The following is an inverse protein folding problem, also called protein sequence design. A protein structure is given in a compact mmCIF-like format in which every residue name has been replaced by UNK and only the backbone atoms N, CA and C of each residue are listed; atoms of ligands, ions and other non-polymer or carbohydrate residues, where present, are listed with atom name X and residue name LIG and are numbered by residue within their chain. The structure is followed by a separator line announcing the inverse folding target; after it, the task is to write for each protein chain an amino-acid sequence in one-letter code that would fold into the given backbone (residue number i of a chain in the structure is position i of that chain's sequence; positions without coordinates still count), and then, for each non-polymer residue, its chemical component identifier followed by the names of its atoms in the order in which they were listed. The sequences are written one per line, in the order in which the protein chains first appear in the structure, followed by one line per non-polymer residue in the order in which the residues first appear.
data_IF_969141426181
#
_entry.id   IF_969141426181
#
_cell.length_a   1.000
_cell.length_b   1.000
_cell.length_c   1.000
_cell.angle_alpha   90.00
_cell.angle_beta   90.00
_cell.angle_gamma   90.00
#
_symmetry.space_group_name_H-M   'P 1'
#
loop_
_entity.id
_entity.type
_entity.pdbx_description
1 polymer ?
#
# COMPACT_ATOMS: atom_id res chain seq x y z
N UNK A 1 18.65 -56.33 -15.45
CA UNK A 1 18.05 -55.46 -16.27
C UNK A 1 16.62 -54.65 -15.37
N UNK A 2 16.05 -54.98 -14.87
CA UNK A 2 14.60 -54.62 -14.03
C UNK A 2 14.71 -53.92 -12.83
N UNK A 3 16.06 -53.84 -12.08
CA UNK A 3 16.53 -53.38 -11.24
C UNK A 3 17.11 -51.89 -11.34
N UNK A 4 17.26 -51.77 -12.26
CA UNK A 4 18.22 -50.58 -13.19
C UNK A 4 17.21 -49.14 -13.19
N UNK A 5 16.33 -49.73 -14.07
CA UNK A 5 14.81 -49.00 -13.99
C UNK A 5 14.07 -48.15 -13.22
N UNK A 6 13.74 -48.95 -11.91
CA UNK A 6 13.52 -48.42 -10.86
C UNK A 6 14.13 -47.01 -10.12
N UNK A 7 15.42 -47.12 -10.03
CA UNK A 7 16.34 -45.97 -9.53
C UNK A 7 16.37 -44.80 -10.44
N UNK A 8 16.67 -44.91 -11.60
CA UNK A 8 15.96 -43.74 -12.80
C UNK A 8 14.73 -42.87 -12.23
N UNK A 9 13.52 -43.28 -11.95
CA UNK A 9 12.45 -43.05 -12.02
C UNK A 9 12.51 -42.33 -10.41
N UNK A 10 12.88 -42.63 -9.44
CA UNK A 10 12.78 -42.06 -8.18
C UNK A 10 13.71 -40.79 -8.02
N UNK A 11 14.66 -40.60 -9.31
CA UNK A 11 15.81 -39.24 -9.21
C UNK A 11 14.48 -37.97 -10.00
N UNK A 12 13.48 -37.84 -10.57
CA UNK A 12 13.05 -37.09 -11.26
C UNK A 12 11.82 -36.44 -10.18
N UNK A 13 11.81 -36.98 -9.45
CA UNK A 13 10.60 -36.28 -7.64
C UNK A 13 10.96 -35.09 -6.62
N UNK A 14 12.43 -35.14 -7.50
CA UNK A 14 13.02 -33.54 -6.29
C UNK A 14 12.55 -32.81 -6.98
N UNK A 15 10.64 -32.22 -6.95
CA UNK A 15 10.41 -31.19 -7.69
C UNK A 15 10.61 -30.31 -6.30
N UNK A 16 11.70 -29.49 -6.57
CA UNK A 16 11.47 -28.46 -5.40
C UNK A 16 10.35 -27.97 -5.06
N UNK A 17 9.61 -28.24 -4.21
CA UNK A 17 8.89 -27.05 -2.95
C UNK A 17 9.50 -25.38 -3.46
N UNK A 18 9.68 -25.09 -3.63
CA UNK A 18 10.47 -23.71 -3.90
C UNK A 18 9.17 -22.83 -3.02
N UNK A 19 10.14 -22.46 -1.60
CA UNK A 19 9.62 -21.81 -0.91
C UNK A 19 8.31 -20.64 -1.52
N UNK A 20 7.13 -20.32 -1.08
CA UNK A 20 6.57 -19.85 -2.22
C UNK A 20 7.33 -18.17 -1.53
N UNK A 21 7.26 -16.85 -2.69
CA UNK A 21 7.62 -15.96 -2.51
C UNK A 21 6.79 -15.10 -1.33
N UNK A 22 7.05 -14.61 0.09
CA UNK A 22 6.09 -13.55 0.54
C UNK A 22 6.59 -12.17 0.73
N UNK A 23 5.75 -11.52 0.87
CA UNK A 23 5.64 -9.91 0.67
C UNK A 23 4.80 -9.18 1.20
N UNK A 24 5.10 -8.19 2.04
CA UNK A 24 3.82 -7.49 3.07
C UNK A 24 4.13 -5.72 1.95
N UNK A 25 2.71 -6.12 2.13
CA UNK A 25 2.17 -4.53 1.94
C UNK A 25 1.15 -3.51 2.51
N UNK A 26 1.59 -2.51 2.37
CA UNK A 26 0.68 -1.33 3.09
C UNK A 26 -0.46 -0.92 2.60
N UNK A 27 -1.30 -1.28 3.29
CA UNK A 27 -2.96 -1.97 2.99
C UNK A 27 -3.83 -0.95 2.10
N UNK A 28 -3.44 0.45 2.30
CA UNK A 28 -3.73 1.16 0.60
C UNK A 28 -3.12 0.95 -0.70
N UNK A 29 -2.34 0.42 -0.84
CA UNK A 29 -1.99 -0.36 -2.04
C UNK A 29 -2.15 -2.21 -2.33
N UNK A 30 -2.97 -2.28 -1.65
CA UNK A 30 -3.82 -3.73 -2.21
C UNK A 30 -4.51 -3.80 -3.60
N UNK A 31 -5.15 -2.61 -4.22
CA UNK A 31 -5.81 -3.50 -4.90
C UNK A 31 -4.70 -3.31 -6.29
N UNK A 32 -3.67 -2.16 -6.58
CA UNK A 32 -2.67 -2.39 -7.80
C UNK A 32 -2.17 -3.41 -7.36
N UNK A 33 -1.47 -3.53 -6.83
CA UNK A 33 -0.73 -4.88 -6.44
C UNK A 33 -1.65 -6.14 -6.34
N UNK A 34 -2.73 -6.14 -6.05
CA UNK A 34 -3.38 -7.35 -6.60
C UNK A 34 -3.57 -7.94 -8.12
N UNK A 35 -3.41 -6.86 -8.40
CA UNK A 35 -3.15 -6.71 -10.72
C UNK A 35 -2.12 -7.47 -10.57
N UNK A 36 -0.93 -6.85 -10.38
CA UNK A 36 0.21 -6.85 -10.88
C UNK A 36 0.74 -8.31 -10.74
N UNK A 37 0.33 -9.23 -9.13
CA UNK A 37 0.40 -10.18 -8.68
C UNK A 37 -0.12 -11.62 -9.65
N UNK A 38 -1.39 -11.17 -9.94
CA UNK A 38 -2.81 -11.29 -10.80
C UNK A 38 -1.92 -12.01 -12.28
N UNK A 39 -1.43 -10.69 -12.73
CA UNK A 39 -0.28 -10.72 -13.95
C UNK A 39 0.97 -11.54 -14.31
N UNK A 40 1.68 -11.59 -12.63
CA UNK A 40 2.91 -12.03 -12.28
C UNK A 40 2.44 -14.14 -12.74
N UNK A 41 1.34 -14.22 -11.97
CA UNK A 41 1.03 -16.01 -11.90
C UNK A 41 0.48 -16.18 -13.70
N UNK A 42 -0.25 -15.32 -13.86
CA UNK A 42 -0.55 -15.74 -15.44
C UNK A 42 0.31 -15.66 -16.79
N UNK A 43 1.31 -15.41 -16.41
CA UNK A 43 2.69 -15.50 -16.84
C UNK A 43 3.39 -17.04 -16.56
N UNK A 44 3.02 -17.65 -15.72
CA UNK A 44 3.82 -19.20 -15.56
C UNK A 44 4.66 -18.81 -14.28
N UNK A 45 4.72 -17.31 -13.98
CA UNK A 45 5.81 -17.39 -12.84
C UNK A 45 5.59 -17.35 -11.40
N UNK A 46 4.48 -18.08 -11.24
CA UNK A 46 4.21 -18.70 -9.98
C UNK A 46 3.57 -18.00 -9.04
N UNK A 47 2.97 -17.98 -7.97
CA UNK A 47 2.20 -17.72 -6.84
C UNK A 47 3.13 -16.89 -5.80
N UNK A 48 2.78 -15.41 -5.90
CA UNK A 48 3.36 -14.52 -3.94
C UNK A 48 2.28 -14.63 -3.20
N UNK A 49 2.79 -14.75 -1.66
CA UNK A 49 2.25 -14.88 -0.97
C UNK A 49 1.98 -13.15 -0.16
N UNK A 50 1.44 -12.27 -0.39
CA UNK A 50 0.85 -11.10 -0.11
C UNK A 50 0.40 -11.20 1.53
N UNK A 51 0.35 -10.28 2.10
CA UNK A 51 0.09 -9.93 3.52
C UNK A 51 -0.11 -8.37 3.47
N UNK A 52 -1.30 -8.30 3.46
CA UNK A 52 -1.71 -6.61 3.74
C UNK A 52 -2.02 -6.05 5.02
N UNK A 53 -1.05 -4.75 5.55
CA UNK A 53 -1.86 -4.35 6.42
C UNK A 53 -1.46 -2.50 7.01
N UNK A 54 -1.81 -2.34 7.95
CA UNK A 54 -1.17 -0.96 7.98
C UNK A 54 0.52 -0.87 8.53
N UNK A 55 0.91 -0.02 8.89
CA UNK A 55 2.85 0.03 8.78
C UNK A 55 3.20 -1.29 10.39
N UNK A 56 2.68 -1.13 11.20
CA UNK A 56 2.71 -1.85 12.67
C UNK A 56 2.86 -3.56 12.08
N UNK A 57 1.41 -3.78 11.56
CA UNK A 57 1.07 -5.23 10.83
C UNK A 57 1.68 -5.69 9.74
N UNK A 58 2.92 -4.91 8.78
CA UNK A 58 3.62 -5.51 7.89
C UNK A 58 5.05 -5.50 8.70
N UNK A 59 5.53 -4.55 9.09
CA UNK A 59 6.69 -4.61 10.01
C UNK A 59 6.57 -5.75 10.93
N UNK A 60 5.49 -6.23 11.80
CA UNK A 60 5.52 -7.43 12.75
C UNK A 60 5.58 -8.61 11.87
N UNK A 61 5.03 -8.76 10.74
CA UNK A 61 4.71 -9.57 9.66
C UNK A 61 6.36 -9.53 9.37
N UNK A 62 7.12 -8.91 8.67
CA UNK A 62 8.27 -8.67 8.08
C UNK A 62 9.37 -9.34 9.35
N UNK A 63 9.43 -8.90 10.80
CA UNK A 63 10.06 -9.60 11.51
C UNK A 63 9.52 -11.52 12.19
N UNK A 64 8.62 -11.40 11.95
CA UNK A 64 8.54 -12.93 12.28
C UNK A 64 8.27 -13.87 11.09
N UNK A 65 8.55 -13.35 10.30
CA UNK A 65 7.55 -14.44 9.02
C UNK A 65 9.39 -13.87 7.90
N UNK A 66 9.62 -15.02 7.44
CA UNK A 66 10.26 -14.77 5.91
C UNK A 66 9.98 -14.34 5.14
N UNK A 67 9.90 -12.73 5.30
CA UNK A 67 9.34 -11.56 4.18
C UNK A 67 10.80 -11.36 3.53
N UNK A 68 10.55 -11.78 1.81
CA UNK A 68 11.52 -10.56 1.83
C UNK A 68 11.50 -9.60 0.68
N UNK A 69 9.99 -8.90 0.17
CA UNK A 69 10.34 -7.53 -0.16
C UNK A 69 8.81 -7.08 1.20
N UNK A 70 8.88 -5.43 1.08
CA UNK A 70 8.07 -4.53 2.01
C UNK A 70 7.88 -3.52 1.01
N UNK A 71 6.50 -3.25 0.31
CA UNK A 71 5.71 -2.40 -0.49
C UNK A 71 5.36 -1.03 0.56
N UNK A 72 5.91 -0.76 0.68
CA UNK A 72 5.30 1.13 1.29
C UNK A 72 6.19 1.81 0.89
N UNK A 73 5.86 3.49 1.80
CA UNK A 73 6.43 4.37 1.98
C UNK A 73 7.95 4.29 2.53
N UNK A 74 9.27 4.94 1.66
CA UNK A 74 10.31 4.63 1.84
C UNK A 74 11.09 5.29 3.36
N UNK A 75 10.31 6.35 3.64
CA UNK A 75 10.21 7.28 5.05
C UNK A 75 10.13 5.99 6.07
N UNK A 76 9.22 5.15 5.83
CA UNK A 76 9.10 4.47 7.07
C UNK A 76 9.80 3.36 6.94
N UNK A 77 10.10 3.12 5.85
CA UNK A 77 11.09 1.45 5.94
C UNK A 77 12.51 2.02 6.39
N UNK A 78 12.70 3.25 6.16
CA UNK A 78 14.20 3.74 6.71
C UNK A 78 14.24 3.40 8.28
N UNK A 79 13.15 3.92 8.59
CA UNK A 79 13.14 4.20 9.90
C UNK A 79 13.22 2.60 11.29
N UNK A 80 12.84 1.47 9.93
CA UNK A 80 12.76 0.20 10.74
C UNK A 80 14.34 -0.13 10.87
N UNK A 81 15.02 -0.09 11.50
CA UNK A 81 16.72 -0.17 11.63
C UNK A 81 17.10 -2.06 11.62
N UNK A 82 16.16 -2.56 12.45
CA UNK A 82 15.68 -4.22 12.86
C UNK A 82 15.81 -4.79 11.83
N UNK A 83 14.91 -4.44 10.52
CA UNK A 83 14.69 -4.97 9.06
C UNK A 83 16.35 -5.38 7.93
N UNK A 84 16.76 -4.55 8.33
CA UNK A 84 17.95 -4.46 7.80
C UNK A 84 17.69 -5.02 5.75
N UNK A 85 16.92 -3.62 5.52
CA UNK A 85 17.12 -3.05 4.42
C UNK A 85 17.69 -3.30 3.35
N UNK A 86 18.24 -3.95 2.35
CA UNK A 86 19.22 -3.92 1.06
C UNK A 86 18.98 -2.95 -0.24
N UNK A 87 18.10 -3.02 -0.61
CA UNK A 87 18.02 -2.22 -1.56
C UNK A 87 16.23 -1.19 -1.53
N UNK A 88 16.09 -0.77 -2.00
CA UNK A 88 14.85 0.22 -2.25
C UNK A 88 14.85 0.06 -3.90
N UNK A 89 13.64 -0.22 -4.57
CA UNK A 89 13.62 0.13 -5.81
C UNK A 89 12.14 0.93 -5.92
N UNK A 90 11.90 1.89 -6.51
CA UNK A 90 10.54 2.91 -6.77
C UNK A 90 9.69 2.04 -7.71
N UNK A 91 8.39 2.59 -6.95
CA UNK A 91 6.82 2.05 -7.77
C UNK A 91 6.38 3.25 -8.31
N UNK A 92 6.77 4.55 -7.34
CA UNK A 92 5.48 5.69 -7.64
C UNK A 92 5.33 6.40 -6.74
N UNK A 93 4.90 7.54 -7.05
CA UNK A 93 4.77 8.35 -5.78
C UNK A 93 3.37 8.83 -5.27
N UNK A 94 3.16 8.34 -4.18
CA UNK A 94 2.24 8.53 -3.08
C UNK A 94 1.30 9.86 -2.85
N UNK A 95 -0.29 10.00 -3.37
CA UNK A 95 -0.71 11.10 -3.37
C UNK A 95 -1.47 11.32 -2.25
N UNK A 96 -1.72 12.22 -1.45
CA UNK A 96 -2.79 12.08 -0.32
C UNK A 96 -3.96 13.34 -0.94
N UNK A 97 -5.02 12.33 -0.88
CA UNK A 97 -6.35 13.08 -1.14
C UNK A 97 -7.56 13.03 -0.17
N UNK A 98 -8.43 14.17 0.31
CA UNK A 98 -9.70 14.13 1.03
C UNK A 98 -10.79 13.93 0.17
N UNK A 99 -11.41 12.67 0.05
CA UNK A 99 -12.20 11.84 -0.40
C UNK A 99 -13.23 12.37 0.32
N UNK A 100 -14.60 12.72 -0.23
CA UNK A 100 -15.65 12.96 0.32
C UNK A 100 -17.02 11.94 0.05
N UNK A 101 -18.13 12.16 0.62
CA UNK A 101 -18.98 10.95 0.82
C UNK A 101 -20.67 11.77 -0.03
N UNK A 102 -21.07 10.93 -1.32
CA UNK A 102 -21.93 11.36 -1.61
C UNK A 102 -23.02 12.56 -1.22
N UNK A 103 -23.39 13.26 -2.10
CA UNK A 103 -24.04 14.65 -1.77
C UNK A 103 -23.82 15.47 -0.56
N UNK A 104 -22.47 15.38 -0.11
CA UNK A 104 -21.37 16.01 0.29
C UNK A 104 -20.67 17.36 -0.28
N UNK A 105 -20.98 18.51 -0.33
CA UNK A 105 -20.75 19.41 -0.84
C UNK A 105 -19.40 19.86 -0.36
N UNK A 106 -18.33 19.42 -1.08
CA UNK A 106 -16.43 20.12 -0.77
C UNK A 106 -15.80 20.03 -1.98
N UNK A 107 -15.50 21.30 -2.33
CA UNK A 107 -14.69 22.00 -3.49
C UNK A 107 -13.29 22.19 -3.08
N UNK A 108 -13.38 22.26 -1.93
CA UNK A 108 -11.72 23.20 -1.59
C UNK A 108 -11.12 21.97 -0.34
N UNK A 109 -9.74 22.57 -0.17
CA UNK A 109 -9.31 22.12 0.99
C UNK A 109 -9.96 22.94 2.21
N UNK A 110 -10.13 24.17 2.21
CA UNK A 110 -10.81 24.93 3.17
C UNK A 110 -12.07 24.13 3.85
N UNK A 111 -12.79 23.79 2.84
CA UNK A 111 -14.15 23.62 3.26
C UNK A 111 -14.13 22.36 4.45
N UNK A 112 -12.97 21.59 4.52
CA UNK A 112 -12.55 20.79 5.83
C UNK A 112 -13.17 21.62 7.05
N UNK A 113 -13.11 22.88 7.25
CA UNK A 113 -12.67 23.50 8.21
C UNK A 113 -14.75 23.89 8.63
N UNK A 114 -15.24 24.41 7.45
CA UNK A 114 -16.70 24.64 7.39
C UNK A 114 -17.26 23.81 8.33
N UNK A 115 -18.69 24.42 8.65
CA UNK A 115 -19.56 24.02 10.01
C UNK A 115 -20.87 22.86 9.68
N UNK A 116 -20.38 22.99 7.96
CA UNK A 116 -21.30 21.27 7.16
C UNK A 116 -20.24 20.39 7.24
N UNK A 117 -19.56 20.18 7.51
CA UNK A 117 -18.50 19.02 7.66
C UNK A 117 -18.45 18.73 9.15
N UNK A 118 -19.49 17.62 9.48
CA UNK A 118 -19.50 17.15 10.86
C UNK A 118 -18.32 16.24 11.02
N UNK A 119 -17.95 15.40 10.34
CA UNK A 119 -16.98 14.14 10.55
C UNK A 119 -16.12 13.67 9.69
N UNK A 120 -15.04 13.78 10.19
CA UNK A 120 -13.15 13.22 9.13
C UNK A 120 -12.64 12.30 9.68
N UNK A 121 -12.77 11.41 8.66
CA UNK A 121 -12.07 9.97 9.18
C UNK A 121 -10.67 9.84 8.70
N UNK A 122 -9.62 9.65 9.39
CA UNK A 122 -7.95 9.74 8.57
C UNK A 122 -7.57 8.20 9.55
N UNK A 123 -6.30 7.91 8.42
CA UNK A 123 -5.46 6.76 9.11
C UNK A 123 -4.76 6.62 10.55
N UNK A 124 -4.46 6.22 11.35
CA UNK A 124 -3.81 6.83 12.31
C UNK A 124 -2.15 7.05 12.48
N UNK A 125 -2.20 8.41 12.39
CA UNK A 125 -1.06 8.83 12.14
C UNK A 125 0.56 8.06 12.37
N UNK A 126 0.89 7.66 13.31
CA UNK A 126 1.87 6.65 13.96
C UNK A 126 1.83 5.23 13.04
N UNK A 127 1.07 4.99 12.47
CA UNK A 127 1.01 3.35 12.18
C UNK A 127 0.61 3.18 10.26
N UNK A 128 0.40 4.24 9.82
CA UNK A 128 -0.37 4.51 8.31
C UNK A 128 0.38 5.53 7.63
N UNK A 129 1.07 5.35 6.36
CA UNK A 129 1.61 6.49 5.82
C UNK A 129 0.78 7.87 5.44
N UNK A 130 -0.66 7.85 5.12
CA UNK A 130 -1.51 8.72 4.83
C UNK A 130 -2.22 9.40 5.92
N UNK A 131 -1.83 8.46 7.05
CA UNK A 131 -2.09 8.92 8.61
C UNK A 131 -1.02 10.37 8.74
N UNK A 132 0.00 9.87 8.71
CA UNK A 132 1.63 11.04 9.01
C UNK A 132 1.29 11.91 8.04
N UNK A 133 0.92 11.64 6.36
CA UNK A 133 0.94 12.49 5.72
C UNK A 133 -0.52 13.28 6.04
N UNK A 134 -1.88 13.24 6.49
CA UNK A 134 -3.18 13.72 6.95
C UNK A 134 -2.73 14.63 8.21
N UNK A 135 -1.72 14.32 9.15
CA UNK A 135 -1.46 14.97 10.55
C UNK A 135 -0.66 15.94 9.96
N UNK A 136 0.15 15.97 8.97
CA UNK A 136 1.46 16.95 8.49
C UNK A 136 0.49 17.82 7.85
N UNK A 137 -0.53 17.68 7.21
CA UNK A 137 -1.04 18.54 6.17
C UNK A 137 -2.21 19.02 7.23
N UNK A 138 -2.88 18.80 8.12
CA UNK A 138 -3.84 19.61 9.28
C UNK A 138 -2.51 20.21 9.90
N UNK A 139 -1.52 20.19 10.41
CA UNK A 139 -0.86 21.09 11.29
C UNK A 139 0.01 22.17 10.41
N UNK A 140 0.59 21.60 8.98
CA UNK A 140 0.98 22.82 7.99
C UNK A 140 -0.09 24.00 7.62
N UNK A 141 -1.24 23.42 7.38
CA UNK A 141 -2.72 24.07 7.05
C UNK A 141 -3.42 25.02 7.58
N UNK A 142 -2.98 24.68 9.03
CA UNK A 142 -3.34 24.95 10.46
C UNK A 142 -4.96 24.86 10.36
N UNK A 143 -4.96 24.06 10.03
CA UNK A 143 -6.25 23.07 10.37
C UNK A 143 -6.99 22.31 11.58
N UNK A 144 -5.83 21.85 11.98
CA UNK A 144 -6.10 20.66 13.25
C UNK A 144 -6.69 21.34 14.44
N UNK A 145 -6.61 22.53 14.87
CA UNK A 145 -7.05 23.09 16.10
C UNK A 145 -8.60 23.57 15.77
N UNK A 146 -9.12 23.44 13.83
CA UNK A 146 -10.41 23.41 14.07
C UNK A 146 -10.81 22.54 14.06
N UNK A 147 -10.47 21.19 13.39
CA UNK A 147 -10.90 20.22 12.73
C UNK A 147 -10.91 18.56 14.25
N UNK A 148 -10.19 19.04 15.00
CA UNK A 148 -9.65 17.94 15.69
C UNK A 148 -11.07 17.45 16.62
N UNK A 149 -11.76 18.17 16.91
CA UNK A 149 -13.15 17.45 17.29
C UNK A 149 -14.04 16.78 16.93
N UNK A 150 -13.63 16.56 15.20
CA UNK A 150 -14.54 16.00 14.27
C UNK A 150 -13.57 14.62 13.50
N UNK A 151 -12.57 14.21 13.99
CA UNK A 151 -11.50 13.71 13.79
C UNK A 151 -12.08 12.08 13.91
N UNK A 152 -12.20 11.67 13.30
CA UNK A 152 -12.34 9.86 13.27
C UNK A 152 -11.27 9.08 13.42
N UNK A 153 -9.98 8.61 14.25
CA UNK A 153 -9.05 7.91 13.88
C UNK A 153 -9.07 6.52 13.69
N UNK A 154 -8.65 6.08 13.12
CA UNK A 154 -9.17 4.35 12.51
C UNK A 154 -7.70 3.84 11.69
N UNK A 155 -7.42 2.56 11.73
CA UNK A 155 -6.61 1.87 11.57
C UNK A 155 -5.95 1.37 10.17
N UNK A 156 -6.59 1.97 9.13
CA UNK A 156 -6.09 1.72 7.40
C UNK A 156 -6.50 2.58 6.87
N UNK A 157 -6.35 3.07 5.62
CA UNK A 157 -6.32 3.44 4.21
C UNK A 157 -8.25 3.07 3.83
N UNK A 158 -7.68 1.82 3.71
CA UNK A 158 -9.30 0.69 3.77
C UNK A 158 -10.91 0.93 4.25
N UNK A 159 -10.28 1.44 5.01
CA UNK A 159 -11.30 1.50 6.29
C UNK A 159 -11.83 2.70 6.49
N UNK A 160 -11.20 4.04 6.09
CA UNK A 160 -11.77 5.44 5.86
C UNK A 160 -12.33 5.40 4.86
N UNK A 161 -12.18 4.73 3.57
CA UNK A 161 -12.50 4.38 2.18
C UNK A 161 -13.62 3.86 2.09
N UNK A 162 -14.40 2.83 2.93
CA UNK A 162 -15.53 2.54 3.54
C UNK A 162 -16.17 3.64 3.84
N UNK A 163 -15.88 4.08 5.19
CA UNK A 163 -17.11 5.47 5.83
C UNK A 163 -16.90 6.36 4.87
N UNK A 164 -16.07 6.54 3.93
CA UNK A 164 -16.64 7.87 3.19
C UNK A 164 -17.73 6.90 2.38
N UNK A 165 -17.49 6.02 1.52
CA UNK A 165 -18.01 5.11 0.15
C UNK A 165 -19.81 4.63 1.20
N UNK A 166 -19.63 4.65 2.62
CA UNK A 166 -20.89 4.07 3.09
C UNK A 166 -21.71 5.20 3.93
N UNK A 167 -21.56 6.28 4.04
CA UNK A 167 -21.75 7.91 4.44
C UNK A 167 -21.68 7.76 6.09
N UNK A 168 -20.87 7.07 6.69
CA UNK A 168 -20.69 7.01 8.08
C UNK A 168 -19.47 8.45 8.54
N UNK A 169 -18.99 9.10 7.13
CA UNK A 169 -17.81 9.97 7.79
C UNK A 169 -18.58 10.69 6.29
N UNK A 170 -18.68 12.39 6.98
CA UNK A 170 -18.68 12.93 5.29
C UNK A 170 -17.30 12.96 4.16
N UNK A 171 -15.89 13.22 5.13
CA UNK A 171 -14.89 13.09 3.99
C UNK A 171 -13.83 12.26 4.94
N UNK A 172 -12.51 11.58 4.60
CA UNK A 172 -11.48 11.26 4.68
C UNK A 172 -10.13 11.48 4.12
N UNK A 173 -9.58 11.32 5.13
CA UNK A 173 -7.88 11.88 4.32
C UNK A 173 -7.50 10.01 3.98
N UNK A 174 -7.23 9.96 3.04
CA UNK A 174 -6.78 8.79 1.98
C UNK A 174 -5.63 8.89 0.93
N UNK A 175 -4.80 8.06 0.51
CA UNK A 175 -4.71 7.92 -1.28
C UNK A 175 -5.45 8.31 -2.65
N UNK A 176 -4.65 8.52 -3.10
CA UNK A 176 -5.14 8.54 -4.56
C UNK A 176 -5.42 7.22 -4.83
N UNK A 177 -4.78 6.52 -4.41
CA UNK A 177 -5.55 4.86 -5.20
C UNK A 177 -6.69 4.27 -4.52
N UNK A 178 -6.57 4.02 -3.20
CA UNK A 178 -7.81 4.16 -2.94
C UNK A 178 -9.30 4.99 -3.33
N UNK A 179 -9.27 6.41 -3.52
CA UNK A 179 -10.02 7.39 -3.77
C UNK A 179 -10.29 6.98 -5.31
N UNK A 180 -9.43 6.60 -6.33
CA UNK A 180 -9.63 6.00 -7.62
C UNK A 180 -10.59 4.81 -7.64
N UNK A 181 -10.42 4.08 -6.66
CA UNK A 181 -10.83 2.56 -6.72
C UNK A 181 -12.31 2.41 -6.36
N UNK A 182 -12.41 3.32 -5.32
CA UNK A 182 -13.85 4.18 -4.49
C UNK A 182 -14.72 5.14 -5.43
N UNK A 183 -14.15 5.44 -6.51
CA UNK A 183 -14.59 7.02 -7.65
C UNK A 183 -16.67 6.44 -7.61
N UNK A 184 -16.74 5.57 -7.88
CA UNK A 184 -18.47 5.46 -8.38
C UNK A 184 -19.12 5.08 -6.86
N UNK A 185 -18.45 5.18 -5.62
CA UNK A 185 -19.08 5.04 -4.40
C UNK A 185 -18.79 6.28 -3.24
N UNK A 186 -18.41 7.34 -3.69
CA UNK A 186 -17.89 8.37 -3.16
C UNK A 186 -18.60 9.88 -3.78
N UNK A 187 -18.64 10.82 -3.34
CA UNK A 187 -18.91 11.92 -3.98
C UNK A 187 -17.78 13.00 -4.74
N UNK A 188 -16.26 12.33 -4.84
CA UNK A 188 -15.52 13.09 -5.43
C UNK A 188 -14.11 13.04 -4.38
N UNK A 189 -13.34 13.42 -4.88
CA UNK A 189 -11.92 13.97 -4.02
C UNK A 189 -11.37 15.07 -4.82
N UNK A 190 -10.32 15.98 -3.60
CA UNK A 190 -9.47 16.65 -3.90
C UNK A 190 -7.91 16.31 -3.33
N UNK A 191 -7.20 16.69 -4.35
CA UNK A 191 -5.52 16.79 -3.82
C UNK A 191 -5.09 17.25 -2.97
N UNK A 192 -4.56 17.10 -1.59
CA UNK A 192 -3.64 17.64 -0.88
C UNK A 192 -2.62 18.14 -1.80
N UNK A 193 -2.27 19.67 -1.54
CA UNK A 193 -1.12 20.38 -2.26
C UNK A 193 -0.02 19.69 -1.56
N UNK A 194 1.07 18.93 -2.74
CA UNK A 194 2.36 18.96 -1.85
C UNK A 194 3.24 19.20 -0.71
N UNK A 195 2.58 20.86 -0.89
CA UNK A 195 3.35 21.50 0.20
C UNK A 195 3.10 21.53 1.67
N UNK A 196 1.83 20.48 1.65
CA UNK A 196 1.41 20.42 3.48
C UNK A 196 2.19 19.44 3.86
N UNK A 197 2.82 18.16 3.32
CA UNK A 197 2.99 17.20 3.67
C UNK A 197 3.98 16.49 2.84
N UNK A 198 5.21 15.85 3.78
CA UNK A 198 6.77 15.35 3.26
C UNK A 198 5.92 14.52 1.80
N UNK A 199 7.19 14.62 0.63
CA UNK A 199 6.90 13.53 -0.43
C UNK A 199 6.18 12.31 0.03
N UNK A 200 5.71 11.17 -0.88
CA UNK A 200 5.70 9.83 -0.05
C UNK A 200 6.25 9.13 -1.78
N UNK A 201 7.23 8.86 -1.15
CA UNK A 201 7.92 7.66 -2.32
C UNK A 201 7.39 6.17 -2.09
N UNK A 202 7.14 5.68 -3.04
CA UNK A 202 6.39 4.29 -2.63
C UNK A 202 7.50 3.00 -3.40
N UNK A 203 8.02 2.30 -2.49
CA UNK A 203 9.03 1.64 -2.92
C UNK A 203 9.08 0.09 -2.52
N UNK A 204 9.37 -0.82 -3.20
CA UNK A 204 9.80 -2.20 -2.67
C UNK A 204 10.70 -2.40 -2.42
N UNK A 205 10.83 -2.32 -1.09
CA UNK A 205 11.93 -2.39 0.15
C UNK A 205 12.62 -4.00 0.27
N UNK A 206 13.74 -4.01 -0.32
CA UNK A 206 14.37 -5.31 -0.77
C UNK A 206 15.22 -6.32 1.12
N UNK A 207 14.59 -7.17 1.60
CA UNK A 207 15.32 -7.72 2.57
C UNK A 207 16.50 -8.61 2.28
N UNK A 208 17.38 -8.95 3.40
CA UNK A 208 18.78 -9.58 2.93
C UNK A 208 18.20 -11.21 2.18
N UNK A 209 16.78 -11.87 2.62
CA UNK A 209 16.46 -13.12 2.20
C UNK A 209 16.48 -13.00 0.49
N UNK A 210 15.96 -11.56 0.10
CA UNK A 210 15.72 -11.28 -1.14
C UNK A 210 17.20 -11.50 -2.29
N UNK A 211 18.79 -11.47 -1.76
CA UNK A 211 19.81 -11.23 -2.39
C UNK A 211 20.10 -12.47 -3.41
N UNK A 212 19.39 -13.39 -2.64
CA UNK A 212 19.63 -14.76 -2.97
C UNK A 212 18.18 -15.81 -3.63
N UNK A 213 17.77 -15.48 -3.54
CA UNK A 213 16.17 -15.66 -3.93
C UNK A 213 16.19 -15.39 -5.03
N UNK A 214 15.90 -16.49 -6.21
CA UNK A 214 15.88 -15.68 -7.84
C UNK A 214 14.33 -15.44 -7.78
N UNK A 215 13.10 -16.34 -7.08
CA UNK A 215 12.26 -15.63 -7.09
C UNK A 215 11.76 -13.91 -6.81
N UNK A 216 12.52 -13.65 -5.76
CA UNK A 216 12.30 -12.33 -5.29
C UNK A 216 13.10 -11.56 -6.48
N UNK A 217 13.95 -12.17 -6.81
CA UNK A 217 15.37 -10.88 -8.15
C UNK A 217 14.03 -11.06 -8.94
N UNK A 218 13.24 -12.36 -9.96
CA UNK A 218 12.37 -11.80 -11.03
C UNK A 218 11.29 -11.44 -10.41
N UNK A 219 10.53 -10.86 -9.49
CA UNK A 219 9.44 -10.12 -9.16
C UNK A 219 9.77 -8.76 -9.30
N UNK A 220 11.30 -8.43 -8.64
CA UNK A 220 11.18 -7.09 -8.87
C UNK A 220 11.84 -6.47 -10.44
N UNK A 221 12.31 -7.64 -11.19
CA UNK A 221 12.60 -7.05 -12.35
C UNK A 221 11.05 -6.67 -13.34
N UNK A 222 10.35 -7.78 -12.45
CA UNK A 222 8.54 -7.54 -13.42
C UNK A 222 8.07 -6.47 -13.38
N UNK A 223 8.13 -5.87 -11.59
CA UNK A 223 7.40 -4.44 -11.51
C UNK A 223 8.16 -3.28 -12.04
N UNK A 224 9.45 -3.31 -12.81
CA UNK A 224 9.84 -2.17 -13.74
C UNK A 224 9.55 -2.45 -14.86
N UNK A 225 8.79 -3.52 -15.63
CA UNK A 225 7.88 -3.68 -17.12
C UNK A 225 7.27 -2.71 -17.45
N UNK A 226 7.19 -2.13 -18.42
CA UNK A 226 5.75 -0.76 -18.99
C UNK A 226 4.38 -1.59 -19.05
N UNK A 227 4.38 -2.78 -18.79
CA UNK A 227 2.86 -3.24 -18.61
C UNK A 227 2.54 -2.99 -16.69
N UNK A 228 3.48 -3.24 -15.68
CA UNK A 228 3.20 -2.83 -14.59
C UNK A 228 3.58 -1.18 -13.94
N UNK A 229 4.22 -0.48 -15.13
CA UNK A 229 4.02 0.95 -14.57
C UNK A 229 2.94 1.24 -15.11
N UNK A 230 2.43 1.21 -16.05
CA UNK A 230 1.01 1.14 -16.63
C UNK A 230 -0.09 0.79 -15.43
N UNK A 231 -0.23 -0.52 -14.82
CA UNK A 231 -1.01 -0.90 -13.68
C UNK A 231 -0.78 0.31 -12.53
N UNK A 232 0.34 0.79 -12.26
CA UNK A 232 0.69 1.59 -11.32
C UNK A 232 0.05 3.22 -11.30
N UNK A 233 0.09 3.68 -12.86
CA UNK A 233 -0.17 4.88 -12.82
C UNK A 233 -1.87 5.03 -13.21
N UNK A 234 -2.30 3.75 -13.51
CA UNK A 234 -4.18 3.15 -13.16
C UNK A 234 -4.62 3.65 -11.56
N UNK A 235 -3.77 3.12 -10.91
CA UNK A 235 -4.36 3.40 -9.79
C UNK A 235 -3.31 4.74 -8.96
N UNK A 236 -2.72 5.87 -10.00
CA UNK A 236 -2.45 7.18 -9.33
C UNK A 236 -0.94 6.83 -8.90
N UNK A 237 -0.21 5.98 -8.89
CA UNK A 237 0.76 6.02 -8.29
C UNK A 237 2.37 6.32 -9.80
#
# INVERSE_FOLDING_TARGET
MKHFLVLLCMALLSHLCADTLKIAVGAGYKKPIVEVLKAYEERGYGKIDAMYGNMAQIFAHAKQMEIALVIADKKFLEKQKELNFVNYQNIGTGIAVIAYAKGVSFDSIEDLTNEGIKSIAMPEAKKAIYGDAGMEFLNNAKFYDRVKEKLLVVATVPQVSSYVSTHEVDVGIINLTAALDSIDKIGGYIKIPQAYYTPIEIVAGSLKVCENDKACQNFLMFLQTPQMREIFVKYGL
#
